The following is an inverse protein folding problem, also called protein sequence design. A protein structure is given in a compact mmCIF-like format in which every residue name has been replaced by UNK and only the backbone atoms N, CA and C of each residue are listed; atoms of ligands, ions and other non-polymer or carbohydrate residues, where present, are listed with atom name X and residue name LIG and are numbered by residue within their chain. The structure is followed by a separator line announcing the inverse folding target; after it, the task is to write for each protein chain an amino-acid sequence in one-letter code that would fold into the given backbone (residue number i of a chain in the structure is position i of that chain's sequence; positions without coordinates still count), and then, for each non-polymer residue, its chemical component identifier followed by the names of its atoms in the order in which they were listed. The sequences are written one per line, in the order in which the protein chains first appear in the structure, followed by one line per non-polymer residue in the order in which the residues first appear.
data_IF_016097470478
#
_entry.id   IF_016097470478
#
_cell.length_a   1.000
_cell.length_b   1.000
_cell.length_c   1.000
_cell.angle_alpha   90.00
_cell.angle_beta   90.00
_cell.angle_gamma   90.00
#
_symmetry.space_group_name_H-M   'P 1'
#
loop_
_entity.id
_entity.type
_entity.pdbx_description
1 polymer ?
#
# COMPACT_ATOMS: atom_id res chain seq x y z
N UNK A 1 -2.61 -29.39 -2.61
CA UNK A 1 -3.34 -28.66 -3.77
C UNK A 1 -5.05 -28.38 -3.43
N UNK A 2 -5.52 -29.28 -2.79
CA UNK A 2 -6.87 -28.77 -2.73
C UNK A 2 -7.17 -27.45 -1.73
N UNK A 3 -6.34 -27.41 -0.61
CA UNK A 3 -5.76 -26.84 0.56
C UNK A 3 -5.96 -25.17 -0.31
N UNK A 4 -4.98 -25.32 -0.78
CA UNK A 4 -4.41 -24.07 -1.40
C UNK A 4 -5.80 -23.57 -2.50
N UNK A 5 -6.16 -23.95 -2.66
CA UNK A 5 -7.64 -23.70 -4.14
C UNK A 5 -8.63 -23.05 -2.94
N UNK A 6 -8.88 -24.03 -1.96
CA UNK A 6 -9.98 -23.35 -0.98
C UNK A 6 -9.43 -22.00 -0.52
N UNK A 7 -8.19 -22.23 0.18
CA UNK A 7 -8.01 -20.51 0.74
C UNK A 7 -7.81 -19.50 -0.20
N UNK A 8 -7.69 -19.81 -1.38
CA UNK A 8 -7.55 -18.74 -2.60
C UNK A 8 -9.22 -18.32 -2.59
N UNK A 9 -10.08 -19.53 -2.60
CA UNK A 9 -11.16 -18.97 -2.66
C UNK A 9 -11.83 -18.23 -1.93
N UNK A 10 -11.78 -18.57 -0.33
CA UNK A 10 -11.92 -17.88 1.00
C UNK A 10 -11.36 -16.25 0.65
N UNK A 11 -10.58 -16.52 0.57
CA UNK A 11 -9.14 -15.43 0.37
C UNK A 11 -10.28 -14.33 -0.31
N UNK A 12 -10.58 -14.45 -1.40
CA UNK A 12 -11.00 -13.86 -2.95
C UNK A 12 -12.72 -13.59 -2.12
N UNK A 13 -12.98 -14.18 -1.15
CA UNK A 13 -14.64 -13.79 -0.58
C UNK A 13 -14.37 -12.76 0.65
N UNK A 14 -13.65 -12.33 1.11
CA UNK A 14 -13.20 -11.49 1.77
C UNK A 14 -13.47 -9.98 1.44
N UNK A 15 -13.36 -9.20 2.15
CA UNK A 15 -13.72 -7.26 2.04
C UNK A 15 -12.13 -7.26 1.74
N UNK A 16 -12.03 -5.99 1.06
CA UNK A 16 -10.87 -5.11 0.30
C UNK A 16 -10.05 -5.23 1.98
N UNK A 17 -11.02 -4.14 2.97
CA UNK A 17 -10.23 -4.23 4.16
C UNK A 17 -9.49 -5.26 5.10
N UNK A 18 -10.33 -6.27 4.79
CA UNK A 18 -10.25 -7.83 5.51
C UNK A 18 -8.81 -8.47 4.27
N UNK A 19 -8.69 -8.39 3.31
CA UNK A 19 -7.86 -9.05 2.66
C UNK A 19 -6.53 -7.93 2.99
N UNK A 20 -6.37 -7.05 3.18
CA UNK A 20 -5.26 -6.06 3.63
C UNK A 20 -5.09 -6.25 4.82
N UNK A 21 -6.05 -6.36 5.82
CA UNK A 21 -5.20 -6.60 7.31
C UNK A 21 -4.40 -8.22 7.37
N UNK A 22 -5.23 -9.16 6.50
CA UNK A 22 -4.47 -10.33 6.44
C UNK A 22 -2.95 -10.52 5.89
N UNK A 23 -2.90 -9.61 4.84
CA UNK A 23 -1.65 -9.46 4.27
C UNK A 23 -0.65 -9.16 4.79
N UNK A 24 -0.95 -7.77 5.85
CA UNK A 24 -0.17 -6.97 6.96
C UNK A 24 -0.18 -7.88 8.30
N UNK A 25 -0.72 -8.97 8.57
CA UNK A 25 -0.71 -9.57 9.75
C UNK A 25 0.49 -10.97 9.26
N UNK A 26 0.65 -11.40 7.91
CA UNK A 26 1.68 -12.30 7.43
C UNK A 26 3.04 -11.68 6.93
N UNK A 27 3.24 -10.18 7.31
CA UNK A 27 4.25 -9.89 7.18
C UNK A 27 5.40 -10.38 8.52
N UNK A 28 6.89 -10.03 8.15
CA UNK A 28 7.88 -10.13 9.19
C UNK A 28 7.43 -8.83 9.88
N UNK A 29 7.58 -8.45 11.18
CA UNK A 29 6.99 -7.93 12.37
C UNK A 29 7.84 -6.06 11.78
N UNK A 30 8.73 -6.28 11.06
CA UNK A 30 9.19 -5.04 10.83
C UNK A 30 8.31 -4.37 9.54
N UNK A 31 8.31 -5.13 9.24
CA UNK A 31 7.65 -4.83 7.45
C UNK A 31 6.02 -4.22 7.77
N UNK A 32 5.55 -5.38 9.14
CA UNK A 32 4.12 -5.40 9.55
C UNK A 32 4.14 -3.78 10.28
N UNK A 33 4.76 -3.44 10.96
CA UNK A 33 4.86 -2.41 11.60
C UNK A 33 4.85 -1.07 10.80
N UNK A 34 5.66 -0.72 9.37
CA UNK A 34 5.61 -0.46 8.22
C UNK A 34 3.97 0.01 7.56
N UNK A 35 4.09 -1.16 7.31
CA UNK A 35 2.86 -1.63 7.02
C UNK A 35 1.44 -0.93 7.11
N UNK A 36 1.65 -1.19 8.64
CA UNK A 36 0.18 -1.06 9.19
C UNK A 36 0.30 1.07 8.98
N UNK A 37 1.43 1.52 9.47
CA UNK A 37 1.42 2.33 9.88
C UNK A 37 1.50 3.99 8.46
N UNK A 38 1.52 2.94 7.52
CA UNK A 38 0.88 3.70 6.51
C UNK A 38 -0.47 3.38 5.92
N UNK A 39 -0.73 1.93 6.69
CA UNK A 39 -2.52 2.01 5.99
C UNK A 39 -3.12 2.84 6.92
N UNK A 40 -3.41 2.97 8.52
CA UNK A 40 -3.77 3.95 9.40
C UNK A 40 -3.86 5.38 8.43
N UNK A 41 -2.69 5.43 8.01
CA UNK A 41 -2.34 7.13 7.45
C UNK A 41 -3.10 7.78 6.13
N UNK A 42 -2.95 6.14 5.30
CA UNK A 42 -3.40 6.68 4.11
C UNK A 42 -4.59 6.28 3.62
N UNK A 43 -5.53 5.45 4.60
CA UNK A 43 -6.62 5.33 4.57
C UNK A 43 -7.74 6.69 5.76
N UNK A 44 -6.58 7.48 6.38
CA UNK A 44 -7.16 9.19 7.01
C UNK A 44 -7.25 9.95 6.06
N UNK A 45 -6.85 9.78 4.76
CA UNK A 45 -6.62 11.26 4.28
C UNK A 45 -7.79 11.67 3.55
N UNK A 46 -8.41 10.38 3.43
CA UNK A 46 -9.40 11.01 2.46
C UNK A 46 -10.83 9.97 2.10
N UNK A 47 -12.02 9.68 2.82
CA UNK A 47 -12.97 8.99 2.55
C UNK A 47 -13.48 8.50 1.12
N UNK A 48 -12.61 8.68 -0.13
CA UNK A 48 -12.77 8.50 -0.72
C UNK A 48 -11.76 7.33 -1.31
N UNK A 49 -10.70 6.80 -0.86
CA UNK A 49 -9.37 6.21 -1.00
C UNK A 49 -10.15 4.69 -0.05
N UNK A 50 -10.43 3.86 -1.18
CA UNK A 50 -10.66 2.46 -0.53
C UNK A 50 -9.22 1.19 -0.97
N UNK A 51 -9.63 0.36 -0.09
CA UNK A 51 -8.21 -0.50 0.02
C UNK A 51 -8.31 -2.00 -0.52
N UNK A 52 -7.91 -2.93 -1.22
CA UNK A 52 -7.81 -4.14 -1.39
C UNK A 52 -6.46 -4.52 -1.92
N UNK A 53 -5.47 -5.97 -2.19
CA UNK A 53 -4.59 -5.95 -2.24
C UNK A 53 -4.57 -6.17 -3.17
N UNK A 54 -3.38 -5.96 -4.16
CA UNK A 54 -2.90 -6.06 -5.57
C UNK A 54 -1.54 -7.23 -6.01
N UNK A 55 -1.51 -7.75 -6.52
CA UNK A 55 -0.26 -8.93 -6.06
C UNK A 55 -0.16 -9.35 -4.78
N UNK A 56 -1.20 -9.47 -3.64
CA UNK A 56 -0.76 -9.84 -2.38
C UNK A 56 -0.20 -8.56 -1.61
N UNK A 57 -0.47 -7.64 -2.14
CA UNK A 57 0.38 -6.19 -1.20
C UNK A 57 -0.83 -5.23 -1.27
N UNK A 58 -0.49 -4.91 -0.10
CA UNK A 58 -1.63 -3.48 0.34
C UNK A 58 -1.47 -2.47 -0.62
N UNK A 59 -2.96 -2.39 -0.75
CA UNK A 59 -2.93 -1.53 -2.17
C UNK A 59 -4.23 -0.53 -1.90
N UNK A 60 -3.89 0.96 -2.50
CA UNK A 60 -4.97 1.90 -1.95
C UNK A 60 -5.64 2.23 -3.73
N UNK A 61 -6.92 2.50 -3.94
CA UNK A 61 -7.87 3.01 -5.01
C UNK A 61 -8.82 4.05 -4.37
N UNK A 62 -9.05 5.36 -5.89
CA UNK A 62 -9.80 5.83 -6.20
C UNK A 62 -10.64 5.55 -6.95
N UNK A 63 -11.85 5.54 -6.84
CA UNK A 63 -12.89 5.68 -7.82
C UNK A 63 -12.32 3.87 -8.96
N UNK A 64 -11.85 3.03 -7.99
CA UNK A 64 -11.64 1.37 -8.55
C UNK A 64 -10.13 1.09 -9.26
N UNK A 65 -9.51 2.88 -9.14
CA UNK A 65 -8.19 2.55 -9.97
C UNK A 65 -7.33 2.68 -8.76
N UNK A 66 -6.56 2.18 -9.11
CA UNK A 66 -5.16 2.08 -8.09
C UNK A 66 -4.29 3.28 -7.94
N UNK A 67 -4.16 4.13 -6.88
CA UNK A 67 -3.01 5.02 -7.31
C UNK A 67 -2.08 4.79 -6.28
N UNK A 68 -2.03 3.95 -4.73
CA UNK A 68 -0.41 3.43 -4.51
C UNK A 68 -0.50 2.23 -4.15
N UNK A 69 0.51 1.80 -3.62
CA UNK A 69 0.86 0.33 -2.95
C UNK A 69 1.76 0.20 -1.99
N UNK A 70 1.73 -0.66 -0.88
CA UNK A 70 3.11 -0.60 -0.39
C UNK A 70 3.60 -2.46 -0.54
N UNK A 71 5.06 -2.32 -0.66
CA UNK A 71 5.93 -3.86 -0.99
C UNK A 71 6.67 -3.62 0.13
N UNK A 72 6.46 -4.91 0.82
CA UNK A 72 7.44 -5.52 2.30
C UNK A 72 8.80 -5.68 1.50
N UNK A 73 9.58 -5.02 2.17
CA UNK A 73 11.10 -5.58 1.70
C UNK A 73 11.67 -6.64 2.10
N UNK A 74 11.61 -7.23 3.06
CA UNK A 74 12.02 -8.52 3.60
C UNK A 74 11.32 -9.65 2.97
N UNK A 75 10.34 -9.24 2.26
CA UNK A 75 9.41 -10.72 0.96
C UNK A 75 10.63 -10.69 -0.44
N UNK A 76 11.63 -9.59 -0.67
CA UNK A 76 12.25 -9.48 -1.99
C UNK A 76 13.40 -9.12 -1.63
N UNK A 77 13.93 -9.86 0.17
CA UNK A 77 15.12 -9.38 0.54
C UNK A 77 16.14 -8.12 -0.09
N UNK A 78 15.41 -7.21 -0.02
CA UNK A 78 15.94 -5.70 0.11
C UNK A 78 15.73 -5.08 1.37
N UNK A 79 16.91 -4.31 1.47
CA UNK A 79 17.13 -3.13 2.58
C UNK A 79 15.97 -2.07 2.95
N UNK A 80 14.96 -1.99 2.31
CA UNK A 80 13.90 -0.97 2.77
C UNK A 80 12.88 -1.79 1.74
N UNK A 81 11.46 -1.28 2.60
CA UNK A 81 10.13 -0.99 1.89
C UNK A 81 9.78 -0.25 1.12
N UNK A 82 8.89 -0.16 0.14
CA UNK A 82 8.59 0.53 -0.97
C UNK A 82 7.49 0.98 -0.92
N UNK A 83 7.20 2.44 -1.22
CA UNK A 83 5.59 2.98 -1.56
C UNK A 83 6.01 3.60 -2.72
N UNK A 84 5.22 2.70 -3.36
CA UNK A 84 5.07 2.88 -5.08
C UNK A 84 3.97 3.62 -5.73
N UNK A 85 3.26 4.30 -6.71
CA UNK A 85 2.51 4.98 -6.91
C UNK A 85 2.70 4.77 -8.83
N UNK A 86 1.18 4.80 -8.84
CA UNK A 86 0.37 3.68 -9.97
C UNK A 86 0.35 4.96 -11.09
N UNK A 87 0.23 5.01 -12.45
CA UNK A 87 -0.43 6.02 -13.49
C UNK A 87 -1.31 6.70 -13.22
N UNK A 88 -2.54 6.36 -12.49
CA UNK A 88 -3.47 7.36 -11.76
C UNK A 88 -3.15 8.06 -10.88
N UNK A 89 -1.73 8.18 -10.08
CA UNK A 89 -1.31 9.05 -9.25
C UNK A 89 -0.91 10.41 -10.43
N UNK A 90 -1.59 11.38 -9.66
CA UNK A 90 -1.74 12.92 -9.99
C UNK A 90 -0.02 13.78 -9.37
N UNK A 91 0.91 12.74 -9.92
CA UNK A 91 2.33 13.51 -9.51
C UNK A 91 3.14 14.44 -10.52
N UNK A 92 2.86 14.09 -11.41
CA UNK A 92 3.42 15.24 -12.70
C UNK A 92 3.95 16.39 -11.95
N UNK A 93 5.46 16.12 -12.49
CA UNK A 93 5.98 17.61 -12.55
C UNK A 93 7.28 17.89 -13.89
N UNK A 94 6.89 18.40 -14.72
CA UNK A 94 7.51 18.42 -15.73
C UNK A 94 7.29 17.12 -16.56
N UNK A 95 8.67 16.60 -17.15
CA UNK A 95 8.51 15.77 -18.20
C UNK A 95 9.31 13.82 -17.35
N UNK A 96 9.44 14.76 -15.99
CA UNK A 96 10.40 13.67 -14.74
C UNK A 96 10.26 13.84 -13.71
N UNK A 97 9.54 12.73 -12.77
CA UNK A 97 8.95 12.56 -11.36
C UNK A 97 9.11 11.63 -11.05
N UNK A 98 9.43 11.20 -9.93
CA UNK A 98 9.28 9.71 -8.98
C UNK A 98 8.14 9.73 -8.61
N UNK A 99 8.11 8.00 -8.82
CA UNK A 99 6.90 7.43 -8.46
C UNK A 99 6.94 6.16 -7.32
N UNK A 100 8.34 6.25 -6.95
CA UNK A 100 8.83 5.00 -5.56
C UNK A 100 9.62 5.61 -5.15
N UNK A 101 9.11 5.16 -3.98
CA UNK A 101 9.89 5.48 -2.52
C UNK A 101 10.53 3.92 -1.23
N UNK A 102 12.03 4.64 -0.84
CA UNK A 102 11.90 3.73 -0.39
C UNK A 102 11.53 4.06 1.48
N UNK A 103 10.96 3.32 1.96
CA UNK A 103 10.73 3.48 3.22
C UNK A 103 11.40 2.49 4.52
N UNK A 104 12.08 3.12 5.49
CA UNK A 104 12.69 2.35 6.30
C UNK A 104 11.88 2.87 7.86
N UNK A 105 11.67 3.77 7.90
CA UNK A 105 10.84 4.02 9.34
C UNK A 105 9.81 4.91 9.10
N UNK A 106 8.41 4.96 9.93
CA UNK A 106 8.08 5.79 9.59
C UNK A 106 7.78 7.19 11.00
N UNK A 107 8.11 8.51 10.61
CA UNK A 107 8.52 9.22 11.72
C UNK A 107 7.93 10.41 11.11
N UNK A 108 7.84 11.49 12.21
CA UNK A 108 6.74 12.43 11.84
C UNK A 108 7.22 12.89 10.42
N UNK A 109 8.10 13.17 10.03
CA UNK A 109 8.98 14.06 8.75
C UNK A 109 8.09 12.83 7.44
N UNK A 110 8.37 11.69 7.50
CA UNK A 110 7.64 10.71 6.31
C UNK A 110 6.34 10.42 6.62
N UNK A 111 5.90 10.86 7.50
CA UNK A 111 4.08 10.83 7.66
C UNK A 111 3.56 12.38 6.91
N UNK A 112 4.29 13.15 6.96
CA UNK A 112 4.18 14.56 6.73
C UNK A 112 4.17 13.90 5.00
N UNK A 113 5.43 13.99 4.25
CA UNK A 113 5.73 13.74 3.38
C UNK A 113 5.02 12.71 2.65
N UNK A 114 4.11 11.73 3.31
CA UNK A 114 3.57 10.62 2.85
C UNK A 114 1.75 11.30 2.39
N UNK A 115 1.82 11.89 3.28
CA UNK A 115 0.21 12.61 3.30
C UNK A 115 0.70 13.69 2.16
N UNK A 116 1.35 14.67 1.73
CA UNK A 116 1.49 15.70 0.88
C UNK A 116 0.99 14.50 0.18
N UNK A 117 2.41 13.90 -0.65
CA UNK A 117 2.23 12.98 -1.78
C UNK A 117 1.10 12.08 -2.06
N UNK A 118 0.38 11.87 -1.55
CA UNK A 118 -1.28 10.94 -1.37
C UNK A 118 -1.99 12.46 -1.94
N UNK A 119 -2.40 12.92 -0.97
CA UNK A 119 -2.98 14.10 -1.13
C UNK A 119 -2.81 14.44 -2.27
N UNK A 120 -1.63 14.93 -3.01
CA UNK A 120 -1.59 15.26 -4.51
C UNK A 120 -2.34 14.37 -5.09
N UNK A 121 -1.72 13.19 -5.14
CA UNK A 121 -1.66 12.18 -5.86
C UNK A 121 -3.36 11.95 -6.41
N UNK A 122 -3.90 12.25 -5.32
CA UNK A 122 -5.59 11.87 -5.62
C UNK A 122 -6.42 13.13 -5.63
N UNK A 123 -5.56 14.07 -6.15
CA UNK A 123 -6.32 15.53 -6.29
C UNK A 123 -6.71 15.77 -8.20
#
# INVERSE_FOLDING_TARGET
MRERAREAREFKKLSGDEQVARKIADMAPADQKLAQAIHTLVMSISPKITTRTWYGMPAYYVNDTIVCFFQAGSKFDSRYSTLGFQDAANLDDGSFWPTSFAVTAINDAVKKEITRLVTRAIS
#
